data_IF_206411776180
#
_entry.id   IF_206411776180
#
_cell.length_a   1.000
_cell.length_b   1.000
_cell.length_c   1.000
_cell.angle_alpha   90.00
_cell.angle_beta   90.00
_cell.angle_gamma   90.00
#
_symmetry.space_group_name_H-M   'P 1'
#
loop_
_entity.id
_entity.type
_entity.pdbx_description
1 polymer ?
#
# COMPACT_ATOMS: atom_id res chain seq x y z
N UNK A 1 -22.76 -59.86 -18.77
CA UNK A 1 -23.32 -59.15 -17.12
C UNK A 1 -22.85 -58.14 -16.92
N UNK A 2 -22.92 -56.82 -17.49
CA UNK A 2 -22.39 -55.38 -17.41
C UNK A 2 -22.53 -54.96 -16.27
N UNK A 3 -22.03 -54.80 -15.51
CA UNK A 3 -22.52 -53.78 -14.35
C UNK A 3 -22.59 -52.74 -14.46
N UNK A 4 -24.24 -51.78 -14.00
CA UNK A 4 -24.26 -50.06 -14.62
C UNK A 4 -23.28 -49.21 -13.17
N UNK A 5 -22.47 -48.38 -13.86
CA UNK A 5 -21.31 -47.24 -13.86
C UNK A 5 -22.00 -46.27 -12.73
N UNK A 6 -22.27 -46.28 -11.76
CA UNK A 6 -22.81 -44.75 -10.99
C UNK A 6 -21.95 -43.80 -11.36
N UNK A 7 -22.54 -43.00 -11.88
CA UNK A 7 -23.11 -41.36 -12.06
C UNK A 7 -22.87 -40.32 -10.73
N UNK A 8 -21.79 -40.26 -10.14
CA UNK A 8 -21.76 -39.30 -9.01
C UNK A 8 -21.89 -38.09 -9.50
N UNK A 9 -22.83 -37.50 -9.56
CA UNK A 9 -23.16 -35.78 -9.81
C UNK A 9 -22.61 -34.95 -8.42
N UNK A 10 -21.47 -34.72 -9.09
CA UNK A 10 -20.57 -33.57 -7.86
C UNK A 10 -21.93 -32.37 -7.39
N UNK A 11 -22.56 -31.76 -6.39
CA UNK A 11 -23.11 -30.71 -6.56
C UNK A 11 -22.08 -29.75 -6.32
N UNK A 12 -22.19 -28.62 -7.26
CA UNK A 12 -20.91 -27.43 -6.73
C UNK A 12 -21.83 -26.86 -5.21
N UNK A 13 -20.80 -26.43 -4.81
CA UNK A 13 -20.62 -25.65 -3.05
C UNK A 13 -21.33 -24.34 -3.93
N UNK A 14 -22.45 -24.16 -3.00
CA UNK A 14 -23.42 -23.45 -2.30
C UNK A 14 -22.60 -22.25 -2.52
N UNK A 15 -22.88 -21.14 -2.70
CA UNK A 15 -22.11 -19.24 -2.32
C UNK A 15 -22.58 -19.43 -0.59
N UNK A 16 -21.76 -18.75 0.18
CA UNK A 16 -21.77 -18.49 1.47
C UNK A 16 -23.03 -17.32 1.40
N UNK A 17 -24.24 -17.29 2.37
CA UNK A 17 -25.04 -16.41 2.77
C UNK A 17 -24.57 -15.53 2.70
N UNK A 18 -25.10 -14.43 1.65
CA UNK A 18 -24.83 -13.13 2.14
C UNK A 18 -24.92 -12.75 3.71
N UNK A 19 -24.37 -11.65 4.18
CA UNK A 19 -24.94 -11.64 5.49
C UNK A 19 -26.27 -9.80 5.35
N UNK A 20 -27.08 -10.22 6.18
CA UNK A 20 -28.52 -9.38 5.58
C UNK A 20 -28.20 -8.49 6.04
N UNK A 21 -27.73 -7.16 5.32
CA UNK A 21 -28.14 -5.66 5.03
C UNK A 21 -29.27 -5.53 6.46
N UNK A 22 -28.60 -4.82 7.41
CA UNK A 22 -29.70 -4.65 8.82
C UNK A 22 -30.28 -3.31 8.47
N UNK A 23 -31.97 -3.45 7.74
CA UNK A 23 -32.41 -2.47 7.42
C UNK A 23 -32.54 -1.48 8.40
N UNK A 24 -31.85 -0.77 9.58
CA UNK A 24 -32.20 0.26 10.40
C UNK A 24 -31.00 1.21 10.16
N UNK A 25 -29.93 1.03 9.18
CA UNK A 25 -28.76 2.10 9.65
C UNK A 25 -29.10 2.98 7.97
N UNK A 26 -29.28 4.30 8.60
CA UNK A 26 -29.10 5.57 7.70
C UNK A 26 -27.91 5.45 6.41
N UNK A 27 -28.08 5.64 5.37
CA UNK A 27 -27.25 5.67 4.00
C UNK A 27 -26.31 6.60 4.04
N UNK A 28 -25.05 5.97 4.21
CA UNK A 28 -23.41 6.18 4.05
C UNK A 28 -23.72 7.94 3.58
N UNK A 29 -23.38 9.40 4.19
CA UNK A 29 -23.15 10.18 3.56
C UNK A 29 -22.02 11.10 3.01
N UNK A 30 -20.68 10.22 3.78
CA UNK A 30 -19.66 10.76 3.28
C UNK A 30 -18.95 9.30 2.88
N UNK A 31 -17.82 10.00 2.12
CA UNK A 31 -16.77 8.42 1.65
C UNK A 31 -16.59 7.61 2.74
N UNK A 32 -16.25 8.05 4.06
CA UNK A 32 -15.43 7.70 4.96
C UNK A 32 -16.69 6.21 5.66
N UNK A 33 -17.80 7.23 5.70
CA UNK A 33 -18.95 6.15 6.16
C UNK A 33 -19.18 5.25 5.21
N UNK A 34 -19.18 5.48 4.07
CA UNK A 34 -19.03 4.25 2.69
C UNK A 34 -17.61 3.55 2.64
N UNK A 35 -16.67 3.81 3.08
CA UNK A 35 -15.84 2.90 3.09
C UNK A 35 -16.04 1.55 4.44
N UNK A 36 -16.24 2.32 5.94
CA UNK A 36 -16.73 2.01 7.39
C UNK A 36 -17.70 0.97 7.00
N UNK A 37 -18.55 1.35 5.83
CA UNK A 37 -20.02 0.45 5.90
C UNK A 37 -19.47 -1.26 4.60
N UNK A 38 -18.57 -0.80 3.84
CA UNK A 38 -18.15 -2.15 2.82
C UNK A 38 -17.88 -3.34 3.69
N UNK A 39 -17.99 -4.40 3.19
CA UNK A 39 -18.00 -5.86 3.68
C UNK A 39 -16.41 -5.53 3.85
N UNK A 40 -15.88 -6.75 4.88
CA UNK A 40 -14.33 -6.70 4.89
C UNK A 40 -13.13 -6.99 3.45
N UNK A 41 -14.12 -8.25 2.77
CA UNK A 41 -13.02 -8.72 1.51
C UNK A 41 -13.14 -7.54 0.83
N UNK A 42 -14.42 -6.60 0.56
CA UNK A 42 -14.08 -5.19 -0.49
C UNK A 42 -13.05 -3.65 0.26
N UNK A 43 -12.75 -3.91 1.60
CA UNK A 43 -11.86 -3.00 1.48
C UNK A 43 -10.72 -3.51 1.55
N UNK A 44 -10.54 -4.62 1.06
CA UNK A 44 -8.93 -5.06 0.83
C UNK A 44 -8.01 -4.15 0.26
N UNK A 45 -9.11 -3.66 -0.87
CA UNK A 45 -8.26 -2.61 -1.71
C UNK A 45 -9.37 -1.10 -2.10
N UNK A 46 -9.87 -0.61 -0.97
CA UNK A 46 -10.39 0.22 -0.90
C UNK A 46 -9.65 1.26 -0.23
N UNK A 47 -9.42 2.47 -1.00
CA UNK A 47 -8.73 3.95 -0.44
C UNK A 47 -9.80 5.01 -0.01
N UNK A 48 -9.02 5.83 0.57
CA UNK A 48 -9.89 6.86 0.68
C UNK A 48 -8.79 8.37 -0.19
N UNK A 49 -8.55 8.70 -0.86
CA UNK A 49 -7.66 9.59 -1.59
C UNK A 49 -7.94 10.91 -1.82
N UNK A 50 -7.64 12.32 -1.50
CA UNK A 50 -8.80 13.94 -1.74
C UNK A 50 -10.15 13.61 -1.14
N UNK A 51 -10.61 12.71 0.05
CA UNK A 51 -11.74 12.66 0.35
C UNK A 51 -12.36 11.73 -0.83
N UNK A 52 -12.08 10.55 -1.80
CA UNK A 52 -12.52 10.12 -2.84
C UNK A 52 -12.69 8.68 -2.45
N UNK A 53 -13.73 8.24 -2.41
CA UNK A 53 -12.98 7.05 -2.42
C UNK A 53 -12.83 5.94 -3.77
N UNK A 54 -12.14 5.38 -3.71
CA UNK A 54 -10.77 4.71 -5.12
C UNK A 54 -11.15 3.04 -4.46
N UNK A 55 -11.73 2.56 -5.55
CA UNK A 55 -11.62 0.99 -5.38
C UNK A 55 -10.71 0.34 -6.26
N UNK A 56 -9.67 -0.42 -5.95
CA UNK A 56 -8.50 -0.58 -6.67
C UNK A 56 -9.11 -2.52 -6.98
N UNK A 57 -8.19 -3.21 -8.16
CA UNK A 57 -8.09 -4.55 -8.23
C UNK A 57 -6.84 -4.65 -7.29
N UNK A 58 -6.84 -6.02 -7.09
CA UNK A 58 -5.54 -6.87 -6.60
C UNK A 58 -4.29 -6.57 -7.24
N UNK A 59 -3.08 -6.24 -7.11
CA UNK A 59 -1.82 -5.62 -7.62
C UNK A 59 -1.39 -7.09 -8.53
N UNK A 60 -0.97 -7.00 -9.53
CA UNK A 60 -0.47 -7.99 -10.31
C UNK A 60 0.87 -8.80 -9.12
N UNK A 61 1.56 -9.89 -9.75
CA UNK A 61 2.32 -10.64 -9.28
C UNK A 61 3.43 -9.99 -9.40
N UNK A 62 3.84 -8.73 -10.20
CA UNK A 62 5.18 -7.97 -10.24
C UNK A 62 5.20 -7.05 -9.09
N UNK A 63 3.94 -6.26 -8.56
CA UNK A 63 3.88 -5.45 -7.42
C UNK A 63 4.37 -6.33 -6.48
N UNK A 64 3.68 -7.44 -6.25
CA UNK A 64 4.15 -8.42 -4.98
C UNK A 64 5.45 -8.98 -4.87
N UNK A 65 6.25 -9.21 -5.76
CA UNK A 65 7.61 -9.32 -5.87
C UNK A 65 8.57 -8.36 -5.57
N UNK A 66 8.58 -7.03 -6.10
CA UNK A 66 9.45 -5.92 -6.10
C UNK A 66 9.27 -5.58 -4.54
N UNK A 67 7.28 -5.62 -4.01
CA UNK A 67 7.46 -5.09 -2.43
C UNK A 67 8.55 -5.91 -1.79
N UNK A 68 8.17 -7.31 -1.67
CA UNK A 68 8.68 -8.23 -0.97
C UNK A 68 10.64 -8.41 -1.37
N UNK A 69 10.87 -8.13 -2.27
CA UNK A 69 12.15 -7.94 -2.80
C UNK A 69 12.82 -6.82 -1.85
N UNK A 70 12.42 -5.81 -1.60
CA UNK A 70 12.26 -4.41 -0.86
C UNK A 70 12.68 -4.87 0.88
N UNK A 71 11.55 -5.76 0.96
CA UNK A 71 11.25 -5.91 2.36
C UNK A 71 12.57 -6.75 2.70
N UNK A 72 12.92 -7.64 2.30
CA UNK A 72 14.06 -8.46 2.34
C UNK A 72 14.99 -7.71 2.63
N UNK A 73 15.82 -7.11 1.27
CA UNK A 73 16.68 -5.94 1.46
C UNK A 73 16.85 -5.09 2.05
N UNK A 74 15.80 -4.33 3.17
CA UNK A 74 15.53 -3.63 4.23
C UNK A 74 15.76 -4.16 5.25
N UNK A 75 15.07 -5.50 5.83
CA UNK A 75 15.05 -6.24 6.99
C UNK A 75 16.10 -6.15 7.74
N UNK A 76 17.37 -6.41 7.79
CA UNK A 76 18.27 -6.23 8.20
C UNK A 76 18.82 -4.84 9.30
N UNK A 77 18.53 -3.55 8.61
CA UNK A 77 18.72 -2.40 8.81
C UNK A 77 17.31 -1.89 10.06
N UNK A 78 16.03 -2.56 9.14
CA UNK A 78 14.52 -2.22 9.72
C UNK A 78 15.25 -2.76 11.59
N UNK A 79 15.52 -3.91 11.90
CA UNK A 79 15.48 -4.52 13.13
C UNK A 79 16.52 -3.77 13.24
N UNK A 80 17.66 -3.12 13.55
CA UNK A 80 18.88 -2.28 14.33
C UNK A 80 18.23 -1.34 14.91
N UNK A 81 16.96 -0.78 14.01
CA UNK A 81 16.35 0.03 14.47
C UNK A 81 14.77 0.30 15.70
N UNK A 82 14.53 -1.24 15.86
CA UNK A 82 13.50 -1.59 15.86
C UNK A 82 12.27 -1.42 15.20
N UNK A 83 12.24 -1.39 14.51
CA UNK A 83 11.22 -0.98 13.14
C UNK A 83 10.96 -2.37 12.31
N UNK A 84 9.42 -2.17 11.86
CA UNK A 84 8.72 -3.52 10.81
C UNK A 84 8.48 -2.83 9.88
N UNK A 85 8.25 -3.66 9.03
CA UNK A 85 7.79 -3.36 7.57
C UNK A 85 6.15 -4.11 7.18
N UNK A 86 5.69 -3.96 6.19
CA UNK A 86 4.30 -4.13 5.88
C UNK A 86 4.93 -4.34 4.03
N UNK A 87 4.44 -5.49 3.20
CA UNK A 87 4.53 -5.27 1.94
C UNK A 87 2.57 -5.07 1.82
N UNK A 88 2.30 -4.50 1.50
CA UNK A 88 1.13 -4.31 1.38
C UNK A 88 -0.15 -4.47 2.09
N UNK A 89 -1.96 -4.32 1.79
CA UNK A 89 -2.65 -4.63 3.05
C UNK A 89 -2.90 -4.24 4.13
N UNK A 90 -2.10 -3.34 4.65
CA UNK A 90 -2.39 -2.20 5.74
C UNK A 90 -2.76 -0.89 5.50
N UNK A 91 -3.74 -0.49 5.97
CA UNK A 91 -4.57 0.92 5.87
C UNK A 91 -3.49 1.49 6.67
N UNK A 92 -3.45 2.88 6.06
CA UNK A 92 -2.63 3.97 7.04
C UNK A 92 -4.03 5.13 7.08
N UNK A 93 -3.80 5.79 8.26
CA UNK A 93 -5.28 6.80 8.46
C UNK A 93 -4.10 8.25 7.97
N UNK A 94 -4.60 8.91 6.92
CA UNK A 94 -4.03 9.88 6.79
C UNK A 94 -5.14 11.06 8.22
N UNK A 95 -3.72 11.85 8.73
CA UNK A 95 -3.90 12.41 10.04
C UNK A 95 -4.38 13.69 9.54
N UNK A 96 -5.68 14.87 9.82
CA UNK A 96 -6.21 15.64 9.56
C UNK A 96 -7.34 15.46 9.30
N UNK A 97 -7.79 15.02 7.58
CA UNK A 97 -8.32 14.77 6.57
C UNK A 97 -9.19 13.46 6.38
N UNK A 98 -8.62 12.16 7.84
CA UNK A 98 -8.66 10.48 7.52
C UNK A 98 -8.87 9.94 6.42
N UNK A 99 -8.11 10.23 5.29
CA UNK A 99 -8.11 9.29 3.92
C UNK A 99 -7.16 8.00 5.13
N UNK A 100 -7.71 7.42 3.60
CA UNK A 100 -7.25 5.76 3.97
C UNK A 100 -6.51 5.46 2.87
N UNK A 101 -5.05 4.84 3.16
CA UNK A 101 -4.36 4.84 2.48
C UNK A 101 -3.83 3.58 2.74
N UNK A 102 -3.58 2.40 0.93
CA UNK A 102 -2.85 1.21 1.09
C UNK A 102 -1.42 1.17 0.51
N UNK A 103 -0.03 1.61 0.86
CA UNK A 103 0.70 1.45 0.45
C UNK A 103 1.47 -0.17 0.10
N UNK A 104 1.71 0.18 -1.38
CA UNK A 104 2.59 -1.21 -1.49
C UNK A 104 3.66 -1.47 -0.23
N UNK A 105 4.39 -0.60 0.40
CA UNK A 105 5.27 -1.61 0.76
C UNK A 105 4.98 0.26 1.98
N UNK A 106 5.51 -0.07 3.41
CA UNK A 106 6.14 0.85 4.42
C UNK A 106 6.82 0.49 6.05
N UNK A 107 6.98 1.14 6.22
CA UNK A 107 8.35 0.94 7.27
C UNK A 107 7.60 1.83 8.76
N UNK A 108 7.49 1.30 9.96
CA UNK A 108 7.37 1.68 10.85
C UNK A 108 7.78 1.60 12.61
N UNK A 109 8.00 2.16 13.22
CA UNK A 109 8.15 1.41 14.55
C UNK A 109 7.41 0.60 15.01
N UNK A 110 8.30 -0.61 15.77
CA UNK A 110 7.02 -1.80 16.07
C UNK A 110 5.86 -1.38 17.10
N UNK A 111 6.12 -0.26 17.74
CA UNK A 111 4.74 0.62 18.42
C UNK A 111 3.94 2.07 18.17
N UNK A 112 4.52 1.49 16.40
CA UNK A 112 3.15 2.97 15.63
C UNK A 112 2.20 3.10 16.07
N UNK A 113 1.43 4.58 16.58
CA UNK A 113 -0.06 4.78 16.77
C UNK A 113 -1.03 4.29 15.44
N UNK A 114 -1.69 4.12 16.32
CA UNK A 114 -3.33 3.40 15.17
C UNK A 114 -4.38 4.40 15.64
N UNK A 115 -5.03 4.51 14.84
CA UNK A 115 -6.69 4.75 14.23
C UNK A 115 -7.18 3.67 14.79
N UNK A 116 -8.00 3.40 15.90
CA UNK A 116 -8.43 2.21 16.27
C UNK A 116 -7.78 1.19 16.42
N UNK A 117 -8.24 0.05 15.99
CA UNK A 117 -7.57 -1.17 16.04
C UNK A 117 -7.03 -1.59 14.36
N UNK A 118 -6.84 -1.20 13.79
CA UNK A 118 -6.62 -1.19 12.73
C UNK A 118 -5.68 -0.72 11.25
N UNK A 119 -5.77 0.97 11.74
CA UNK A 119 -5.20 1.75 10.88
C UNK A 119 -3.95 2.65 11.22
N UNK A 120 -2.95 2.17 10.64
CA UNK A 120 -1.60 2.55 11.11
C UNK A 120 -1.68 4.56 10.82
N UNK A 121 -1.10 5.09 12.08
CA UNK A 121 -1.44 6.69 11.83
C UNK A 121 -0.07 7.21 11.29
N UNK A 122 -0.74 8.08 10.09
CA UNK A 122 0.62 8.29 8.85
C UNK A 122 1.38 8.91 9.89
N UNK A 123 1.11 9.94 10.71
CA UNK A 123 2.85 10.40 11.87
C UNK A 123 3.88 8.94 12.12
N UNK A 124 3.32 7.84 12.36
CA UNK A 124 4.10 6.76 12.79
C UNK A 124 5.06 6.15 11.38
N UNK A 125 4.33 6.61 10.18
CA UNK A 125 5.55 6.01 9.19
C UNK A 125 6.68 6.50 9.00
N UNK A 126 8.00 6.23 8.56
CA UNK A 126 9.32 6.17 8.72
C UNK A 126 9.36 5.91 7.22
N UNK A 127 9.00 5.36 6.34
CA UNK A 127 9.47 5.33 4.79
C UNK A 127 7.62 4.81 4.51
N UNK A 128 7.41 5.11 2.93
CA UNK A 128 6.31 4.55 2.41
C UNK A 128 7.50 4.19 0.92
N UNK A 129 6.37 3.07 0.12
CA UNK A 129 6.57 3.06 -0.97
C UNK A 129 5.20 2.68 -2.16
N UNK A 130 5.60 3.16 -3.30
CA UNK A 130 4.02 2.89 -4.19
C UNK A 130 5.03 2.26 -5.50
N UNK A 131 4.77 1.25 -6.18
CA UNK A 131 4.92 0.46 -7.21
C UNK A 131 3.77 0.79 -8.23
N UNK A 132 4.49 1.87 -9.37
CA UNK A 132 3.71 2.31 -10.38
C UNK A 132 3.34 1.15 -11.39
N UNK A 133 1.87 1.07 -11.58
CA UNK A 133 1.23 0.45 -12.89
C UNK A 133 0.81 1.16 -13.60
N UNK A 134 0.39 0.85 -14.72
CA UNK A 134 -0.41 1.66 -16.14
C UNK A 134 -1.40 2.23 -15.55
N UNK A 135 -2.46 1.99 -14.53
CA UNK A 135 -3.49 2.50 -14.03
C UNK A 135 -3.08 3.24 -13.04
N UNK A 136 -2.14 3.41 -12.23
CA UNK A 136 -1.72 4.14 -11.06
C UNK A 136 -1.09 5.39 -11.08
N UNK A 137 -0.19 5.43 -12.24
CA UNK A 137 0.79 6.25 -12.94
C UNK A 137 0.72 7.86 -11.94
N UNK A 138 -0.39 8.14 -12.50
CA UNK A 138 -0.83 9.75 -11.82
C UNK A 138 -0.53 9.50 -10.33
N UNK A 139 -1.87 8.73 -9.63
CA UNK A 139 -1.57 8.60 -8.34
C UNK A 139 -0.22 8.49 -7.73
N UNK A 140 0.44 7.94 -8.27
CA UNK A 140 2.27 6.89 -7.53
C UNK A 140 2.76 8.01 -7.85
N UNK A 141 2.55 9.12 -9.01
CA UNK A 141 3.86 9.84 -9.26
C UNK A 141 3.24 11.03 -8.79
N UNK A 142 1.98 11.21 -8.31
CA UNK A 142 2.30 13.09 -8.00
C UNK A 142 1.01 13.25 -6.77
N UNK A 143 -0.23 12.63 -6.87
CA UNK A 143 -1.13 12.56 -5.82
C UNK A 143 -0.49 12.36 -4.53
N UNK A 144 -0.14 10.78 -4.19
CA UNK A 144 0.42 10.49 -3.44
C UNK A 144 1.39 10.74 -2.59
N UNK A 145 2.57 11.54 -3.64
CA UNK A 145 3.31 11.97 -2.86
C UNK A 145 3.21 13.36 -2.11
N UNK A 146 2.18 14.15 -2.77
CA UNK A 146 1.72 15.02 -1.94
C UNK A 146 1.22 14.74 -0.96
N UNK A 147 0.53 13.92 -0.66
CA UNK A 147 -0.18 13.79 0.48
C UNK A 147 0.54 13.70 1.61
N UNK A 148 1.72 12.04 1.25
CA UNK A 148 2.60 12.04 2.41
C UNK A 148 3.47 13.11 2.49
N UNK A 149 4.04 13.59 1.79
CA UNK A 149 4.77 14.80 1.78
C UNK A 149 3.82 16.28 3.04
N UNK A 150 2.50 16.12 3.16
CA UNK A 150 1.65 17.23 3.74
C UNK A 150 1.55 16.33 5.19
N UNK A 151 1.34 15.14 5.41
CA UNK A 151 1.44 14.33 6.65
C UNK A 151 2.94 14.23 7.36
N UNK A 152 4.07 14.93 6.42
CA UNK A 152 5.38 14.67 7.27
C UNK A 152 5.72 13.27 7.06
N UNK A 153 5.92 12.25 6.35
CA UNK A 153 6.38 11.39 6.00
C UNK A 153 7.95 11.45 5.51
N UNK A 154 8.81 11.02 6.28
CA UNK A 154 10.48 11.44 5.99
C UNK A 154 10.65 11.16 4.26
N UNK A 155 10.10 9.84 4.47
CA UNK A 155 10.75 9.27 3.24
C UNK A 155 9.55 8.33 2.07
N UNK A 156 9.56 8.65 0.77
CA UNK A 156 8.71 8.29 -0.17
C UNK A 156 9.60 7.65 -1.15
N UNK A 157 9.48 6.25 -1.38
CA UNK A 157 9.85 5.60 -2.96
C UNK A 157 8.99 5.27 -3.72
N UNK A 158 9.39 5.88 -5.23
CA UNK A 158 8.75 5.19 -6.10
C UNK A 158 9.18 4.24 -6.85
N UNK A 159 8.59 3.23 -6.92
CA UNK A 159 9.55 2.23 -7.41
C UNK A 159 8.72 2.24 -9.02
N UNK A 160 9.11 2.29 -10.08
CA UNK A 160 8.89 2.88 -11.46
C UNK A 160 9.37 1.71 -12.46
N UNK A 161 8.57 0.29 -12.56
CA UNK A 161 8.75 -0.61 -13.72
C UNK A 161 8.36 -0.20 -15.36
N UNK A 162 7.22 0.83 -15.62
CA UNK A 162 6.66 1.48 -16.53
C UNK A 162 7.25 2.47 -17.29
N UNK A 163 8.11 3.11 -16.38
CA UNK A 163 8.81 3.97 -17.15
C UNK A 163 10.22 3.49 -18.13
N UNK A 164 10.48 4.16 -18.43
CA UNK A 164 11.44 4.25 -19.97
C UNK A 164 12.58 5.34 -19.89
N UNK A 165 13.89 4.37 -19.69
CA UNK A 165 14.04 3.32 -19.07
C UNK A 165 13.34 3.23 -17.46
N UNK A 166 13.19 1.84 -17.02
CA UNK A 166 12.48 1.90 -15.74
C UNK A 166 13.57 2.65 -14.19
N UNK A 167 12.96 3.08 -13.82
CA UNK A 167 13.39 3.72 -12.53
C UNK A 167 13.16 3.57 -11.14
N UNK A 168 13.95 4.39 -10.51
CA UNK A 168 13.36 4.37 -8.89
C UNK A 168 14.06 5.93 -8.43
N UNK A 169 12.64 6.07 -7.41
CA UNK A 169 13.23 7.19 -7.05
C UNK A 169 13.09 7.69 -5.26
N UNK A 170 13.33 7.62 -5.19
CA UNK A 170 13.24 8.39 -3.57
C UNK A 170 13.28 10.18 -2.86
N UNK A 171 12.46 10.62 -2.44
CA UNK A 171 11.62 11.26 -1.97
C UNK A 171 12.03 11.69 -0.70
N UNK A 172 12.49 12.37 -0.13
CA UNK A 172 12.81 13.14 1.19
C UNK A 172 12.88 14.62 1.66
N UNK A 173 12.78 14.91 2.73
CA UNK A 173 12.72 16.49 3.52
C UNK A 173 11.29 16.97 2.74
N UNK A 174 10.24 16.53 3.62
CA UNK A 174 9.05 16.77 3.30
C UNK A 174 8.54 18.06 4.28
N UNK A 175 8.44 19.11 3.01
CA UNK A 175 8.25 20.49 3.94
C UNK A 175 7.09 21.16 3.16
N UNK A 176 5.99 21.64 3.65
CA UNK A 176 4.71 22.27 3.19
C UNK A 176 3.88 21.64 2.04
N UNK A 177 3.99 20.26 2.44
CA UNK A 177 2.96 19.15 1.41
C UNK A 177 4.00 18.82 0.41
N UNK A 178 5.35 19.31 -0.19
CA UNK A 178 6.45 18.56 -0.88
C UNK A 178 7.76 18.17 -0.19
N UNK A 179 8.25 17.26 -1.07
CA UNK A 179 9.39 16.76 -0.72
C UNK A 179 10.49 17.84 -1.36
N UNK A 180 11.21 18.10 -0.66
CA UNK A 180 12.43 18.84 -1.19
C UNK A 180 13.52 18.69 -1.77
N UNK A 181 13.83 17.25 -1.45
CA UNK A 181 14.91 16.24 -2.21
C UNK A 181 14.45 15.41 -2.95
N UNK A 182 14.79 15.30 -3.95
CA UNK A 182 14.48 13.81 -4.95
C UNK A 182 15.90 13.03 -5.40
N UNK A 183 16.06 11.92 -4.86
CA UNK A 183 17.04 11.13 -5.76
C UNK A 183 16.42 10.10 -6.80
N UNK A 184 17.21 9.63 -8.00
CA UNK A 184 16.20 8.76 -8.75
C UNK A 184 17.61 8.28 -9.56
N UNK A 185 17.29 6.86 -9.85
CA UNK A 185 18.26 6.51 -10.57
C UNK A 185 17.49 5.34 -11.44
N UNK A 186 18.06 5.02 -12.63
CA UNK A 186 17.81 3.83 -13.55
C UNK A 186 17.50 2.32 -12.59
N UNK A 187 16.58 1.72 -12.78
CA UNK A 187 16.53 0.45 -12.11
C UNK A 187 17.84 -0.15 -12.14
N UNK A 188 18.77 -1.19 -11.36
CA UNK A 188 19.51 -1.76 -11.86
C UNK A 188 20.86 -1.15 -10.94
N UNK A 189 20.85 -0.16 -10.51
CA UNK A 189 21.99 0.35 -10.36
C UNK A 189 21.58 1.02 -8.68
N UNK A 190 22.87 1.21 -8.20
CA UNK A 190 22.85 1.94 -6.59
C UNK A 190 21.70 2.99 -5.92
N UNK A 191 21.17 3.04 -5.34
CA UNK A 191 20.03 4.18 -4.89
C UNK A 191 20.64 4.45 -3.11
N UNK A 192 20.64 5.71 -2.55
CA UNK A 192 20.72 5.84 -1.42
C UNK A 192 20.17 6.58 -0.79
N UNK A 193 18.99 5.33 -0.06
CA UNK A 193 17.80 5.75 0.89
C UNK A 193 18.10 6.95 2.17
N UNK A 194 18.19 8.34 2.53
CA UNK A 194 18.58 9.24 3.27
C UNK A 194 17.83 8.29 4.82
N UNK A 195 19.05 9.44 5.97
CA UNK A 195 17.72 9.57 7.02
C UNK A 195 16.41 9.15 7.32
N UNK A 196 16.15 9.01 8.35
CA UNK A 196 16.25 8.04 9.13
C UNK A 196 16.22 6.72 8.55
N UNK A 197 16.27 5.90 8.05
CA UNK A 197 16.45 4.43 7.15
C UNK A 197 18.38 4.55 6.86
N UNK A 198 18.86 5.31 6.20
CA UNK A 198 20.29 6.17 6.02
C UNK A 198 20.89 4.16 5.65
N UNK A 199 20.02 3.53 4.23
CA UNK A 199 21.05 2.29 3.71
C UNK A 199 20.92 2.74 2.35
N UNK A 200 22.03 2.28 1.70
CA UNK A 200 22.77 1.60 0.33
C UNK A 200 21.91 0.80 -0.25
N UNK A 201 20.77 1.00 -1.21
CA UNK A 201 19.64 0.02 -1.69
C UNK A 201 20.68 -0.39 -3.55
N UNK A 202 20.57 -1.69 -3.52
CA UNK A 202 20.98 -2.27 -4.99
C UNK A 202 19.74 -2.18 -5.49
N UNK A 203 19.13 -1.40 -6.80
CA UNK A 203 18.19 -1.31 -7.13
C UNK A 203 17.82 -2.82 -8.04
N UNK A 204 19.05 -3.75 -8.35
CA UNK A 204 19.23 -4.57 -9.03
C UNK A 204 18.24 -6.01 -8.88
N UNK A 205 17.67 -5.85 -7.53
CA UNK A 205 16.78 -6.56 -6.89
C UNK A 205 15.27 -6.95 -7.52
N UNK A 206 14.82 -5.31 -7.94
CA UNK A 206 13.70 -4.79 -9.13
C UNK A 206 13.67 -5.84 -10.08
N UNK A 207 14.83 -6.39 -10.98
CA UNK A 207 15.13 -6.72 -12.10
C UNK A 207 14.54 -8.21 -12.29
#
# INVERSE_FOLDING_TARGET
MTAPQRSTQRTAPQPPAQPEASEDRPPPRTPRELFESLPPALRLRAEIIDGNLIVSPSGIPQHGRIAMRLAFALQPALEKQGWESFAGNVDICIEGPRDTMIPDYCVVPVNAPLWGDREILSSGLVLVAEIVSPGSMEMDRAVKPRIYAGCGVPIMMIVDPVASPPMVTVLSDPEEGTYRTTTHTQMGKPLRIPSPVDFDLDTSIFL
#
